data_IF_370668834656
#
_entry.id   IF_370668834656
#
_cell.length_a   1.000
_cell.length_b   1.000
_cell.length_c   1.000
_cell.angle_alpha   90.00
_cell.angle_beta   90.00
_cell.angle_gamma   90.00
#
_symmetry.space_group_name_H-M   'P 1'
#
loop_
_entity.id
_entity.type
_entity.pdbx_description
1 polymer ?
#
# COMPACT_ATOMS: atom_id res chain seq x y z
N UNK A 1 -12.60 -3.31 -3.98
CA UNK A 1 -12.62 -4.30 -2.70
C UNK A 1 -11.81 -3.15 -1.79
N UNK A 2 -10.77 -2.18 -2.06
CA UNK A 2 -10.30 -1.62 -1.11
C UNK A 2 -11.30 -1.10 -0.36
N UNK A 3 -12.50 -0.55 -0.76
CA UNK A 3 -13.27 0.97 -0.26
C UNK A 3 -14.11 0.22 0.98
N UNK A 4 -14.16 -1.34 0.55
CA UNK A 4 -15.19 -1.98 1.87
C UNK A 4 -14.33 -2.16 2.88
N UNK A 5 -12.88 -2.79 2.83
CA UNK A 5 -12.43 -3.47 3.52
C UNK A 5 -11.38 -2.01 4.61
N UNK A 6 -11.60 -0.91 4.19
CA UNK A 6 -11.25 0.24 4.60
C UNK A 6 -12.13 1.48 5.11
N UNK A 7 -13.28 0.42 5.34
CA UNK A 7 -14.51 1.15 5.75
C UNK A 7 -14.86 2.75 5.27
N UNK A 8 -14.51 2.97 4.16
CA UNK A 8 -14.70 3.91 3.11
C UNK A 8 -16.33 3.99 2.28
N UNK A 9 -16.50 5.41 3.31
CA UNK A 9 -17.71 6.15 2.84
C UNK A 9 -18.22 6.26 1.32
N UNK A 10 -18.62 5.76 0.82
CA UNK A 10 -19.27 5.82 -0.94
C UNK A 10 -19.14 7.91 -1.07
N UNK A 11 -18.96 8.41 -2.25
CA UNK A 11 -18.72 9.68 -2.60
C UNK A 11 -17.51 10.36 -1.67
N UNK A 12 -17.01 10.03 -1.03
CA UNK A 12 -16.14 10.81 -0.09
C UNK A 12 -14.10 10.31 -0.68
N UNK A 13 -13.62 11.83 -0.55
CA UNK A 13 -12.07 11.49 -1.03
C UNK A 13 -11.39 10.29 -0.35
N UNK A 14 -10.64 9.79 -0.62
CA UNK A 14 -9.47 9.25 0.33
C UNK A 14 -8.27 9.37 -0.81
N UNK A 15 -7.07 8.77 -0.58
CA UNK A 15 -5.88 9.14 -0.61
C UNK A 15 -5.86 7.69 -1.96
N UNK A 16 -5.37 8.09 -3.20
CA UNK A 16 -5.15 6.81 -3.94
C UNK A 16 -4.24 6.91 -4.05
N UNK A 17 -2.66 6.30 -4.68
CA UNK A 17 -1.95 6.22 -4.91
C UNK A 17 -1.57 5.06 -6.03
N UNK A 18 -1.22 5.58 -7.49
CA UNK A 18 -0.88 4.50 -8.14
C UNK A 18 0.44 4.67 -8.74
N UNK A 19 1.25 3.19 -8.81
CA UNK A 19 2.44 2.93 -9.23
C UNK A 19 2.38 2.13 -10.47
N UNK A 20 3.68 2.66 -11.34
CA UNK A 20 3.51 1.21 -12.35
C UNK A 20 4.78 1.47 -12.70
N UNK A 21 5.90 0.48 -13.23
CA UNK A 21 7.32 0.14 -13.35
C UNK A 21 7.24 -0.29 -14.50
N UNK A 22 8.09 -0.82 -15.54
CA UNK A 22 8.80 -1.43 -16.42
C UNK A 22 10.04 -2.60 -15.27
N UNK A 23 10.27 -3.41 -16.07
CA UNK A 23 11.21 -3.90 -15.24
C UNK A 23 12.63 -3.87 -16.19
N UNK A 24 13.97 -3.82 -15.79
CA UNK A 24 14.77 -3.57 -16.49
C UNK A 24 15.28 -3.98 -17.63
N UNK A 25 14.70 -5.18 -18.27
CA UNK A 25 14.64 -5.56 -19.91
C UNK A 25 13.61 -4.80 -20.20
N UNK A 26 12.50 -3.85 -19.76
CA UNK A 26 11.26 -3.42 -20.24
C UNK A 26 10.12 -4.72 -20.38
N UNK A 27 10.57 -5.63 -20.29
CA UNK A 27 9.37 -6.64 -20.83
C UNK A 27 8.13 -7.05 -19.85
N UNK A 28 8.42 -6.80 -18.22
CA UNK A 28 7.71 -6.99 -17.11
C UNK A 28 7.43 -5.37 -16.65
N UNK A 29 5.66 -5.74 -16.24
CA UNK A 29 5.31 -4.65 -15.44
C UNK A 29 4.98 -4.82 -14.10
N UNK A 30 5.30 -4.23 -13.30
CA UNK A 30 5.05 -3.69 -11.79
C UNK A 30 3.87 -2.83 -11.63
N UNK A 31 2.51 -3.40 -10.96
CA UNK A 31 1.65 -1.94 -11.01
C UNK A 31 1.21 -2.53 -9.61
N UNK A 32 1.17 -1.21 -9.01
CA UNK A 32 0.58 -1.46 -8.04
C UNK A 32 -0.50 0.33 -7.37
N UNK A 33 -1.52 -0.47 -6.42
CA UNK A 33 -2.51 0.76 -6.16
C UNK A 33 -2.81 0.95 -4.82
N UNK A 34 -2.49 1.91 -3.84
CA UNK A 34 -2.53 2.08 -2.47
C UNK A 34 -3.57 2.72 -2.36
N UNK A 35 -4.24 2.80 -1.41
CA UNK A 35 -5.34 3.25 -0.62
C UNK A 35 -5.26 3.28 0.85
N UNK A 36 -6.04 4.82 1.60
CA UNK A 36 -5.63 4.91 2.74
C UNK A 36 -7.18 5.04 3.46
N UNK A 37 -7.06 4.55 4.34
CA UNK A 37 -8.66 4.82 5.39
C UNK A 37 -9.14 6.25 5.92
N UNK A 38 -9.96 6.63 6.54
CA UNK A 38 -10.50 7.93 7.15
C UNK A 38 -9.59 8.06 8.19
N UNK A 39 -8.99 7.02 8.70
CA UNK A 39 -8.52 7.28 9.97
C UNK A 39 -6.88 7.23 9.84
N UNK A 40 -6.38 6.52 8.71
CA UNK A 40 -5.13 7.69 8.14
C UNK A 40 -4.90 8.52 8.18
N UNK A 41 -5.64 9.01 7.15
CA UNK A 41 -5.94 10.91 6.59
C UNK A 41 -6.05 11.76 8.32
N UNK A 42 -7.04 11.29 9.00
CA UNK A 42 -7.55 11.67 10.02
C UNK A 42 -6.18 12.09 11.23
N UNK A 43 -5.35 11.04 11.53
CA UNK A 43 -4.30 11.15 12.42
C UNK A 43 -3.21 11.36 11.59
N UNK A 44 -2.69 11.19 10.89
CA UNK A 44 -1.30 11.83 9.69
C UNK A 44 -1.44 12.76 8.57
N UNK A 45 -1.40 13.42 9.65
CA UNK A 45 -1.49 15.43 8.42
C UNK A 45 -0.52 15.49 7.53
N UNK A 46 0.56 14.51 7.50
CA UNK A 46 1.40 14.22 5.80
C UNK A 46 -0.11 13.58 5.06
N UNK A 47 -0.21 12.68 5.40
CA UNK A 47 -0.89 12.11 4.30
C UNK A 47 -2.24 12.49 4.00
N UNK A 48 -3.18 13.58 4.73
CA UNK A 48 -4.33 14.65 4.75
C UNK A 48 -3.67 15.17 3.73
N UNK A 49 -2.32 15.76 3.33
CA UNK A 49 -1.72 16.99 2.68
C UNK A 49 -1.82 15.99 1.56
N UNK A 50 -2.06 15.03 1.39
CA UNK A 50 -1.57 14.43 -0.10
C UNK A 50 -3.26 14.22 -0.78
N UNK A 51 -4.01 13.67 0.37
CA UNK A 51 -5.19 13.58 -0.22
C UNK A 51 -5.86 14.21 -1.52
N UNK A 52 -5.35 15.93 -0.85
CA UNK A 52 -6.20 17.11 -1.56
C UNK A 52 -4.77 17.23 -3.09
N UNK A 53 -4.00 16.85 -3.27
CA UNK A 53 -3.23 16.96 -4.36
C UNK A 53 -3.46 15.60 -5.17
N UNK A 54 -4.14 14.72 -5.35
CA UNK A 54 -4.38 13.47 -5.59
C UNK A 54 -4.82 14.06 -7.58
N UNK A 55 -4.52 14.79 -8.20
CA UNK A 55 -5.41 14.88 -9.11
C UNK A 55 -4.61 14.46 -10.37
N UNK A 56 -3.81 13.25 -10.19
CA UNK A 56 -2.58 12.63 -10.61
C UNK A 56 -1.80 12.69 -11.67
N UNK A 57 -0.86 14.37 -11.56
CA UNK A 57 -0.39 14.58 -12.44
C UNK A 57 0.79 14.61 -11.15
N UNK A 58 0.96 14.83 -9.85
CA UNK A 58 2.20 14.50 -9.03
C UNK A 58 1.84 12.78 -8.17
N UNK A 59 2.87 12.28 -8.44
CA UNK A 59 2.98 11.03 -7.96
C UNK A 59 3.77 11.48 -6.23
N UNK A 60 3.02 10.90 -5.30
CA UNK A 60 2.67 11.07 -4.20
C UNK A 60 4.00 10.12 -3.96
N UNK A 61 4.93 11.21 -3.14
CA UNK A 61 6.07 10.54 -2.85
C UNK A 61 5.98 9.67 -1.60
N UNK A 62 5.00 8.46 -1.39
CA UNK A 62 4.69 8.03 -0.40
C UNK A 62 5.82 7.14 0.22
N UNK A 63 6.86 7.05 -0.26
CA UNK A 63 8.03 6.48 0.25
C UNK A 63 8.08 6.26 1.64
N UNK A 64 8.24 7.47 2.08
CA UNK A 64 8.08 8.00 3.58
C UNK A 64 6.29 7.55 4.78
N UNK A 65 5.16 6.75 3.90
CA UNK A 65 4.40 6.57 4.37
C UNK A 65 4.12 5.94 5.52
N UNK A 66 4.82 5.42 5.91
CA UNK A 66 5.06 4.36 7.22
C UNK A 66 5.73 5.19 8.44
N UNK A 67 6.82 5.97 7.86
CA UNK A 67 7.26 6.92 8.97
C UNK A 67 6.19 7.61 9.30
N UNK A 68 5.79 8.77 8.56
CA UNK A 68 4.97 9.49 9.12
C UNK A 68 3.45 8.66 9.64
N UNK A 69 3.62 7.40 9.50
CA UNK A 69 2.35 7.06 10.37
C UNK A 69 2.70 6.41 11.72
N UNK A 70 4.13 5.72 11.55
CA UNK A 70 4.93 5.99 12.77
C UNK A 70 5.28 6.84 14.18
N UNK A 71 5.79 8.24 13.04
CA UNK A 71 5.63 9.92 13.58
C UNK A 71 4.37 10.02 14.48
N UNK A 72 3.36 9.79 13.66
CA UNK A 72 1.86 9.69 14.48
C UNK A 72 1.74 8.83 15.67
N UNK A 73 2.21 8.30 15.85
CA UNK A 73 2.65 7.34 17.47
C UNK A 73 1.06 5.99 16.82
N UNK A 74 1.28 5.20 15.79
CA UNK A 74 0.48 4.57 15.17
C UNK A 74 1.35 3.27 15.29
N UNK A 75 1.64 2.05 16.04
CA UNK A 75 1.99 0.63 15.86
C UNK A 75 1.69 0.27 14.44
N UNK A 76 2.24 -0.33 13.69
CA UNK A 76 1.69 -1.17 12.56
C UNK A 76 1.66 -2.12 12.17
N UNK A 77 0.63 -3.23 12.00
CA UNK A 77 0.42 -4.60 12.04
C UNK A 77 0.53 -4.47 10.09
N UNK A 78 1.39 -5.36 10.14
CA UNK A 78 1.09 -5.45 8.16
C UNK A 78 0.98 -7.10 8.32
N UNK A 79 0.00 -7.44 7.40
CA UNK A 79 -0.02 -8.96 6.38
C UNK A 79 -0.15 -8.49 5.17
N UNK A 80 0.72 -9.18 4.24
CA UNK A 80 0.86 -9.46 3.11
C UNK A 80 0.39 -11.00 2.49
N UNK A 81 -0.92 -11.32 1.53
CA UNK A 81 -1.61 -12.33 1.17
C UNK A 81 -0.77 -12.32 -0.01
N UNK A 82 -0.08 -13.60 -0.81
CA UNK A 82 0.47 -13.48 -1.80
C UNK A 82 -0.35 -14.70 -2.81
N UNK A 83 -0.60 -13.97 -3.51
CA UNK A 83 -2.11 -15.14 -4.79
C UNK A 83 -0.99 -15.19 -6.33
N UNK A 84 -1.01 -16.43 -6.51
CA UNK A 84 -0.57 -16.77 -8.09
C UNK A 84 -1.77 -16.15 -8.82
N UNK A 85 -1.73 -16.03 -9.86
CA UNK A 85 -3.11 -15.50 -10.99
C UNK A 85 -2.74 -16.11 -12.03
N UNK A 86 -3.86 -17.11 -12.24
CA UNK A 86 -4.06 -18.72 -12.75
C UNK A 86 -4.46 -18.16 -14.21
N UNK A 87 -4.10 -16.90 -14.86
CA UNK A 87 -4.23 -16.78 -16.33
C UNK A 87 -2.96 -16.06 -16.39
N UNK A 88 -1.97 -15.95 -15.98
CA UNK A 88 -1.44 -15.16 -16.27
C UNK A 88 0.11 -15.96 -15.46
N UNK A 89 1.62 -15.12 -15.71
CA UNK A 89 2.80 -16.04 -14.69
C UNK A 89 2.58 -15.07 -13.89
N UNK A 90 1.92 -13.97 -13.28
CA UNK A 90 2.11 -12.63 -12.15
C UNK A 90 1.28 -13.58 -10.86
N UNK A 91 1.98 -12.30 -9.92
CA UNK A 91 1.53 -12.89 -8.85
C UNK A 91 0.80 -11.40 -8.14
N UNK A 92 -0.20 -11.95 -7.63
CA UNK A 92 -1.03 -10.54 -6.74
C UNK A 92 -0.78 -10.60 -5.49
N UNK A 93 0.09 -9.61 -4.84
CA UNK A 93 0.10 -9.24 -3.45
C UNK A 93 -0.69 -8.37 -2.76
N UNK A 94 -1.76 -8.56 -1.95
CA UNK A 94 -2.77 -7.90 -1.17
C UNK A 94 -1.91 -7.53 0.41
N UNK A 95 -1.58 -6.08 0.36
CA UNK A 95 -0.97 -5.52 1.98
C UNK A 95 -2.03 -4.87 2.30
N UNK A 96 -1.96 -5.86 3.88
CA UNK A 96 -3.10 -4.81 4.76
C UNK A 96 -2.22 -4.47 5.72
N UNK A 97 -2.45 -3.39 6.21
CA UNK A 97 -2.13 -2.22 7.37
C UNK A 97 -2.91 -1.62 8.32
N UNK A 98 -3.05 -2.62 9.58
CA UNK A 98 -3.89 -1.71 10.69
C UNK A 98 -3.06 -1.10 11.89
N UNK A 99 -3.49 -0.72 12.39
CA UNK A 99 -3.24 -0.23 13.74
C UNK A 99 -2.91 -1.19 15.06
N UNK A 100 -2.65 -0.34 16.09
CA UNK A 100 -2.56 -1.60 17.58
C UNK A 100 -4.27 -1.45 17.95
N UNK A 101 -5.15 -0.77 17.39
CA UNK A 101 -6.39 -0.89 17.57
C UNK A 101 -7.38 -1.88 16.74
N UNK A 102 -6.47 -2.61 16.04
CA UNK A 102 -7.08 -2.92 14.70
C UNK A 102 -7.86 -2.40 13.75
N UNK A 103 -7.51 -1.26 13.75
CA UNK A 103 -8.31 0.18 12.81
C UNK A 103 -7.54 -0.20 11.41
N UNK A 104 -7.95 -0.53 10.49
CA UNK A 104 -7.77 -0.70 8.87
C UNK A 104 -6.62 1.00 8.65
N UNK A 105 -5.72 0.71 8.05
CA UNK A 105 -4.96 2.26 7.65
C UNK A 105 -4.80 2.50 6.17
N UNK A 106 -4.26 1.38 5.35
CA UNK A 106 -3.71 0.74 4.21
C UNK A 106 -3.81 -0.29 3.63
N UNK A 107 -4.21 -0.43 2.36
CA UNK A 107 -4.61 -1.41 1.39
C UNK A 107 -3.42 -1.25 0.05
N UNK A 108 -2.65 -1.83 -0.18
CA UNK A 108 -1.63 -2.27 -1.28
C UNK A 108 -2.28 -3.64 -2.11
N UNK A 109 -2.67 -3.39 -3.21
CA UNK A 109 -3.10 -4.08 -4.67
C UNK A 109 -1.64 -4.21 -5.43
N UNK A 110 -0.89 -5.00 -5.33
CA UNK A 110 0.81 -5.41 -5.96
C UNK A 110 0.41 -6.13 -7.23
N UNK A 111 0.81 -6.16 -8.16
CA UNK A 111 0.48 -7.20 -8.98
C UNK A 111 2.30 -7.10 -10.01
N UNK A 112 2.87 -8.53 -10.18
CA UNK A 112 3.71 -8.45 -10.59
C UNK A 112 3.98 -9.67 -11.51
N UNK A 113 4.91 -9.54 -12.65
CA UNK A 113 5.35 -10.58 -13.69
C UNK A 113 6.38 -11.95 -12.80
N UNK A 114 5.80 -12.58 -12.65
CA UNK A 114 6.64 -13.41 -11.58
C UNK A 114 8.04 -14.66 -12.97
N UNK A 115 7.89 -14.07 -13.91
CA UNK A 115 8.58 -14.81 -14.94
C UNK A 115 9.90 -13.85 -14.28
N UNK A 116 9.94 -12.87 -14.60
CA UNK A 116 10.83 -11.70 -14.39
C UNK A 116 11.13 -11.01 -13.65
N UNK A 117 10.69 -11.73 -12.42
CA UNK A 117 10.98 -10.40 -11.28
C UNK A 117 10.78 -11.59 -9.85
N UNK A 118 11.83 -11.20 -8.78
CA UNK A 118 11.40 -12.34 -7.82
C UNK A 118 10.69 -11.51 -6.54
N UNK A 119 9.72 -11.88 -6.04
CA UNK A 119 9.66 -11.54 -4.67
C UNK A 119 9.74 -12.05 -3.64
N UNK A 120 10.77 -10.84 -2.82
CA UNK A 120 11.82 -11.04 -1.83
C UNK A 120 11.06 -10.79 -0.66
N UNK A 121 10.79 -11.55 0.52
CA UNK A 121 10.01 -10.92 1.61
C UNK A 121 11.35 -11.21 2.70
N UNK A 122 11.90 -9.96 2.99
CA UNK A 122 13.05 -9.73 4.41
C UNK A 122 12.22 -8.99 5.38
N UNK A 123 12.88 -10.02 6.58
CA UNK A 123 12.36 -9.16 8.36
C UNK A 123 13.36 -9.49 9.07
N UNK A 124 13.41 -8.32 9.96
CA UNK A 124 14.49 -8.52 11.14
C UNK A 124 13.03 -8.51 12.07
N UNK A 125 13.61 -9.52 12.65
CA UNK A 125 12.91 -10.10 14.42
C UNK A 125 13.51 -9.40 15.40
N UNK A 126 12.66 -8.12 16.26
CA UNK A 126 13.46 -7.67 17.22
C UNK A 126 14.24 -8.71 18.11
N UNK A 127 15.47 -8.34 18.38
CA UNK A 127 16.45 -8.76 19.52
C UNK A 127 15.83 -9.37 20.76
N UNK A 128 16.08 -10.78 21.04
CA UNK A 128 15.72 -11.03 21.95
C UNK A 128 15.67 -10.44 23.47
N UNK A 129 14.90 -9.42 24.05
CA UNK A 129 15.31 -8.85 25.06
C UNK A 129 15.18 -9.95 26.29
#
# INVERSE_FOLDING_TARGET
EHAAALGLVPGRPTLVHRYASATADGAGRRTAVTSFSAVALAEVEELARYRDRADGVSSAQLRRAYDWMRGAGLTLHQRDTITPLTDTASVRVVRRVHDQHDRPLEITELVVDARQDALVYEFTLPAAG
#
